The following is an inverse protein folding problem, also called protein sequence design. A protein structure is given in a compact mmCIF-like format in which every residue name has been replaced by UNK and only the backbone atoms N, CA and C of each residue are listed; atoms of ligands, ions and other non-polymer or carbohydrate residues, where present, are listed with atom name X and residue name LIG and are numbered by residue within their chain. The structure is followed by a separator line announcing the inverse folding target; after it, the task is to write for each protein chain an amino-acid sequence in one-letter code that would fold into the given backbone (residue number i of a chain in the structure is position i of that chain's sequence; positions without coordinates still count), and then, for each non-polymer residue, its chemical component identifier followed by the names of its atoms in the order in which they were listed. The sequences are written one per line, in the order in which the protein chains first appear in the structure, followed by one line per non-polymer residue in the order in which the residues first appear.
data_IF_079957741997
#
_entry.id   IF_079957741997
#
_cell.length_a   1.000
_cell.length_b   1.000
_cell.length_c   1.000
_cell.angle_alpha   90.00
_cell.angle_beta   90.00
_cell.angle_gamma   90.00
#
_symmetry.space_group_name_H-M   'P 1'
#
loop_
_entity.id
_entity.type
_entity.pdbx_description
1 polymer ?
#
# COMPACT_ATOMS: atom_id res chain seq x y z
N UNK A 1 -6.32 -18.76 -10.60
CA UNK A 1 -5.06 -18.08 -10.04
C UNK A 1 -3.80 -19.44 -9.69
N UNK A 2 -2.63 -18.81 -9.72
CA UNK A 2 -1.75 -20.15 -9.26
C UNK A 2 -2.39 -20.50 -7.52
N UNK A 3 -1.51 -21.58 -7.52
CA UNK A 3 -2.41 -21.87 -5.33
C UNK A 3 -0.68 -22.04 -4.82
N UNK A 4 -1.01 -20.65 -4.07
CA UNK A 4 0.52 -21.34 -2.75
C UNK A 4 -0.08 -21.73 -1.26
N UNK A 5 0.31 -22.69 -1.07
CA UNK A 5 0.30 -23.55 -0.10
C UNK A 5 1.58 -23.29 0.99
N UNK A 6 0.55 -23.26 2.46
CA UNK A 6 1.30 -23.09 3.27
C UNK A 6 1.69 -24.52 3.87
N UNK A 7 2.54 -24.55 4.92
CA UNK A 7 2.71 -25.74 5.53
C UNK A 7 1.68 -25.99 6.59
N UNK A 8 1.86 -27.19 7.06
CA UNK A 8 1.29 -27.48 8.13
C UNK A 8 1.24 -26.65 9.51
N UNK A 9 0.38 -26.34 10.16
CA UNK A 9 0.40 -25.11 11.45
C UNK A 9 0.42 -24.05 11.11
N UNK A 10 0.69 -23.23 9.79
CA UNK A 10 1.31 -22.03 9.32
C UNK A 10 0.20 -21.43 9.03
N UNK A 11 -1.08 -21.60 8.80
CA UNK A 11 -2.16 -20.74 9.05
C UNK A 11 -2.42 -20.45 10.18
N UNK A 12 -1.93 -20.11 11.38
CA UNK A 12 -2.77 -19.96 12.46
C UNK A 12 -2.58 -18.50 12.31
N UNK A 13 -1.42 -17.63 12.53
CA UNK A 13 -1.00 -16.16 12.19
C UNK A 13 -1.94 -15.14 11.01
N UNK A 14 -2.52 -15.87 9.98
CA UNK A 14 -3.17 -15.80 8.97
C UNK A 14 -4.62 -15.55 9.62
N UNK A 15 -4.88 -16.87 10.28
CA UNK A 15 -5.95 -16.77 10.69
C UNK A 15 -6.27 -15.83 12.07
N UNK A 16 -5.21 -15.32 12.26
CA UNK A 16 -5.41 -14.91 13.83
C UNK A 16 -5.35 -13.26 13.13
N UNK A 17 -5.29 -12.74 11.72
CA UNK A 17 -5.47 -11.53 11.17
C UNK A 17 -4.00 -10.83 10.62
N UNK A 18 -2.83 -11.53 10.53
CA UNK A 18 -1.45 -11.36 9.66
C UNK A 18 -1.96 -11.69 8.43
N UNK A 19 -1.14 -10.36 8.20
CA UNK A 19 -1.38 -10.07 6.27
C UNK A 19 0.11 -10.61 5.48
N UNK A 20 0.83 -11.27 6.12
CA UNK A 20 2.15 -11.15 5.54
C UNK A 20 2.29 -12.76 5.70
N UNK A 21 3.18 -13.09 4.75
CA UNK A 21 3.48 -14.62 4.87
C UNK A 21 4.71 -15.03 4.16
N UNK A 22 5.22 -15.47 5.28
CA UNK A 22 7.13 -15.20 4.95
C UNK A 22 7.79 -16.83 4.20
N UNK A 23 8.87 -16.41 3.66
CA UNK A 23 9.16 -18.23 2.52
C UNK A 23 8.66 -19.15 3.06
N UNK A 24 9.78 -19.29 4.99
CA UNK A 24 9.59 -20.45 5.27
C UNK A 24 8.42 -21.06 5.73
N UNK A 25 7.30 -20.20 5.47
CA UNK A 25 6.05 -20.70 6.02
C UNK A 25 4.96 -21.48 4.58
N UNK A 26 5.99 -21.57 3.80
CA UNK A 26 5.38 -21.96 2.19
C UNK A 26 5.81 -23.76 1.71
N UNK A 27 4.93 -24.33 1.74
CA UNK A 27 5.33 -25.94 0.99
C UNK A 27 5.81 -25.84 -0.18
N UNK A 28 6.97 -26.00 -0.40
CA UNK A 28 7.87 -25.90 -1.30
C UNK A 28 7.43 -27.32 -2.20
N UNK A 29 7.21 -27.95 -2.14
CA UNK A 29 6.93 -29.62 -2.83
C UNK A 29 5.39 -29.09 -3.19
N UNK A 30 4.31 -28.37 -3.22
CA UNK A 30 3.15 -27.99 -3.67
C UNK A 30 3.66 -26.87 -4.67
N UNK A 31 4.12 -26.14 -3.62
CA UNK A 31 4.34 -24.80 -4.61
C UNK A 31 5.69 -23.70 -4.53
N UNK A 32 6.29 -24.47 -5.50
CA UNK A 32 7.78 -23.97 -5.48
C UNK A 32 7.83 -22.17 -5.61
N UNK A 33 8.35 -21.18 -4.56
CA UNK A 33 8.83 -20.12 -4.92
C UNK A 33 8.71 -19.33 -6.34
N UNK A 34 10.19 -20.27 -7.02
CA UNK A 34 10.48 -20.37 -7.97
C UNK A 34 9.86 -20.04 -9.55
N UNK A 35 8.74 -20.86 -9.43
CA UNK A 35 7.39 -21.08 -10.25
C UNK A 35 6.37 -19.66 -10.23
N UNK A 36 6.67 -18.60 -9.37
CA UNK A 36 6.05 -17.61 -9.03
C UNK A 36 6.70 -16.41 -10.06
N UNK A 37 6.09 -15.34 -10.67
CA UNK A 37 6.63 -14.64 -10.85
C UNK A 37 6.18 -13.09 -9.77
N UNK A 38 6.62 -12.12 -9.59
CA UNK A 38 7.23 -11.32 -8.75
C UNK A 38 5.85 -10.32 -9.23
N UNK A 39 5.21 -9.90 -8.01
CA UNK A 39 3.92 -9.14 -8.45
C UNK A 39 2.38 -10.14 -8.66
N UNK A 40 2.91 -11.92 -8.68
CA UNK A 40 1.97 -12.31 -9.71
C UNK A 40 0.67 -12.68 -7.80
N UNK A 41 -0.77 -12.84 -8.77
CA UNK A 41 -1.89 -13.61 -8.13
C UNK A 41 -1.67 -14.40 -7.83
N UNK A 42 -1.90 -14.98 -6.73
CA UNK A 42 -2.27 -16.18 -6.15
C UNK A 42 -3.44 -16.22 -5.17
N UNK A 43 -3.98 -17.90 -5.17
CA UNK A 43 -5.11 -18.53 -4.07
C UNK A 43 -4.40 -18.89 -2.91
N UNK A 44 -4.25 -18.37 -1.80
CA UNK A 44 -3.60 -18.98 -0.65
C UNK A 44 -4.20 -20.35 0.68
N UNK A 45 -3.37 -21.61 0.21
CA UNK A 45 -4.63 -21.86 0.95
C UNK A 45 -3.50 -23.01 2.20
N UNK A 46 -4.34 -23.40 2.91
CA UNK A 46 -3.42 -24.02 4.08
C UNK A 46 -3.39 -25.65 3.50
N UNK A 47 -2.62 -26.31 4.72
CA UNK A 47 -2.13 -27.41 4.08
C UNK A 47 -3.36 -28.93 4.23
N UNK A 48 -4.06 -28.67 4.40
CA UNK A 48 -5.26 -29.09 4.32
C UNK A 48 -6.46 -29.05 2.54
N UNK A 49 -6.04 -27.78 2.14
CA UNK A 49 -7.02 -27.26 1.15
C UNK A 49 -7.79 -26.29 1.19
N UNK A 50 -8.37 -25.69 2.66
CA UNK A 50 -8.81 -24.91 3.05
C UNK A 50 -8.40 -23.40 2.36
N UNK A 51 -9.21 -22.44 1.65
CA UNK A 51 -8.52 -21.27 1.40
C UNK A 51 -8.69 -20.19 2.59
N UNK A 52 -7.25 -19.38 2.75
CA UNK A 52 -7.16 -18.33 3.01
C UNK A 52 -7.79 -17.22 2.84
N UNK A 53 -6.85 -16.56 1.59
CA UNK A 53 -7.83 -15.57 0.75
C UNK A 53 -6.90 -15.30 -0.42
N UNK A 54 -6.78 -14.47 -1.26
CA UNK A 54 -6.00 -14.16 -2.25
C UNK A 54 -4.46 -13.22 -1.66
N UNK A 55 -3.78 -13.77 -2.63
CA UNK A 55 -2.34 -12.93 -1.97
C UNK A 55 -1.75 -12.73 -3.38
N UNK A 56 -0.95 -11.44 -3.24
CA UNK A 56 0.32 -11.43 -4.29
C UNK A 56 1.62 -11.90 -3.82
N UNK A 57 2.17 -12.51 -4.89
CA UNK A 57 4.00 -13.22 -4.52
C UNK A 57 4.73 -12.60 -4.95
N UNK A 58 5.93 -12.64 -4.10
CA UNK A 58 7.30 -12.13 -4.50
C UNK A 58 8.61 -13.03 -4.01
N UNK A 59 8.53 -13.76 -4.91
CA UNK A 59 9.35 -15.22 -4.86
C UNK A 59 10.89 -14.69 -4.50
N UNK A 60 12.02 -13.85 -4.55
CA UNK A 60 13.11 -12.77 -4.10
C UNK A 60 12.45 -12.19 -3.09
N UNK A 61 11.77 -12.09 -1.92
CA UNK A 61 11.50 -10.94 -0.79
C UNK A 61 10.83 -12.34 0.73
N UNK A 62 11.84 -12.04 1.59
CA UNK A 62 11.49 -12.48 2.55
C UNK A 62 10.10 -12.84 3.40
N UNK A 63 9.48 -12.15 2.66
CA UNK A 63 7.79 -11.82 2.61
C UNK A 63 7.60 -12.01 1.51
N UNK A 64 7.36 -12.80 1.46
CA UNK A 64 7.14 -13.69 -0.13
C UNK A 64 5.87 -13.87 -0.38
N UNK A 65 4.56 -13.14 0.67
CA UNK A 65 3.20 -13.03 -0.09
C UNK A 65 2.53 -12.04 0.82
N UNK A 66 2.00 -11.02 0.44
CA UNK A 66 1.05 -10.32 0.97
C UNK A 66 -0.60 -10.96 0.88
N UNK A 67 -1.31 -10.91 1.79
CA UNK A 67 -2.89 -11.26 1.56
C UNK A 67 -3.52 -9.61 1.65
N UNK A 68 -4.16 -9.54 0.54
CA UNK A 68 -4.95 -8.58 -0.12
C UNK A 68 -6.52 -8.85 0.03
N UNK A 69 -7.12 -10.06 0.27
CA UNK A 69 -8.38 -10.40 0.42
C UNK A 69 -9.33 -11.84 0.64
N UNK A 70 -9.39 -11.95 1.60
CA UNK A 70 -10.01 -13.07 2.04
C UNK A 70 -10.89 -13.87 1.29
N UNK A 71 -11.32 -13.81 0.09
CA UNK A 71 -11.89 -14.43 -0.81
C UNK A 71 -11.01 -14.82 -1.97
N UNK A 72 -11.22 -16.44 -2.06
CA UNK A 72 -10.37 -16.87 -3.30
C UNK A 72 -10.69 -16.40 -4.58
N UNK A 73 -9.40 -16.88 -5.27
CA UNK A 73 -9.49 -16.19 -6.62
C UNK A 73 -9.76 -15.01 -7.38
N UNK A 74 -9.58 -13.92 -6.07
CA UNK A 74 -10.19 -12.13 -6.48
C UNK A 74 -8.71 -11.60 -7.33
N UNK A 75 -8.55 -11.23 -8.22
CA UNK A 75 -7.56 -10.46 -8.99
C UNK A 75 -7.23 -9.05 -8.21
N UNK A 76 -5.83 -8.66 -8.21
CA UNK A 76 -5.76 -7.53 -7.74
C UNK A 76 -5.72 -6.56 -9.33
N UNK A 77 -7.21 -6.10 -9.07
CA UNK A 77 -6.95 -5.09 -10.56
C UNK A 77 -7.60 -3.55 -10.21
N UNK A 78 -7.68 -2.91 -11.89
CA UNK A 78 -8.31 -1.83 -11.42
C UNK A 78 -9.22 -1.36 -10.57
N UNK A 79 -10.52 -2.60 -10.95
CA UNK A 79 -11.63 -2.54 -9.90
C UNK A 79 -11.76 -2.71 -8.33
N UNK A 80 -11.05 -3.73 -8.07
CA UNK A 80 -10.47 -4.10 -6.48
C UNK A 80 -9.51 -2.39 -6.32
N UNK A 81 -8.64 -2.02 -6.87
CA UNK A 81 -7.96 -1.07 -6.76
C UNK A 81 -8.90 0.39 -6.11
N UNK A 82 -9.71 0.76 -7.17
CA UNK A 82 -10.92 1.48 -7.20
C UNK A 82 -11.57 1.39 -5.45
N UNK A 83 -12.45 0.05 -5.59
CA UNK A 83 -13.19 -0.07 -4.86
C UNK A 83 -13.15 0.38 -3.06
N UNK A 84 -11.32 -0.48 -3.24
CA UNK A 84 -10.32 -0.13 -1.61
C UNK A 84 -10.26 1.63 -2.01
N UNK A 85 -9.70 2.42 -2.85
CA UNK A 85 -9.66 3.63 -2.32
C UNK A 85 -10.76 4.28 -2.36
N UNK A 86 -12.05 4.11 -3.00
CA UNK A 86 -13.14 4.83 -2.75
C UNK A 86 -13.64 4.36 -0.95
N UNK A 87 -13.44 3.36 -0.60
CA UNK A 87 -13.53 2.85 0.63
C UNK A 87 -12.95 3.69 1.93
N UNK A 88 -11.53 3.75 1.46
CA UNK A 88 -10.67 4.72 1.98
C UNK A 88 -10.73 5.96 1.98
N UNK A 89 -11.08 6.64 0.39
CA UNK A 89 -11.41 8.15 0.65
C UNK A 89 -12.63 8.51 1.51
N UNK A 90 -14.04 7.21 1.16
CA UNK A 90 -15.00 8.05 1.61
C UNK A 90 -14.68 7.55 3.89
N UNK A 91 -13.79 6.85 4.07
CA UNK A 91 -13.57 7.37 6.06
C UNK A 91 -12.88 8.41 5.88
N UNK A 92 -11.64 8.68 5.20
CA UNK A 92 -11.21 9.91 5.55
C UNK A 92 -12.38 11.03 5.48
N UNK A 93 -12.98 11.37 4.12
CA UNK A 93 -13.94 12.42 4.36
C UNK A 93 -14.98 12.44 5.52
N UNK A 94 -15.11 11.99 6.15
CA UNK A 94 -15.77 11.63 7.30
C UNK A 94 -15.00 11.89 8.41
N UNK A 95 -14.29 11.72 8.39
CA UNK A 95 -12.99 12.31 9.83
C UNK A 95 -12.18 13.33 9.07
N UNK A 96 -12.12 14.02 8.38
CA UNK A 96 -11.43 15.41 7.87
C UNK A 96 -12.37 16.11 6.91
N UNK A 97 -12.41 17.52 7.71
CA UNK A 97 -13.32 18.41 6.78
C UNK A 97 -12.70 18.73 5.22
N UNK A 98 -11.01 18.35 4.89
CA UNK A 98 -10.51 19.21 4.13
C UNK A 98 -9.56 18.17 3.85
N UNK A 99 -9.16 17.82 2.62
CA UNK A 99 -8.23 16.60 2.02
C UNK A 99 -6.57 16.78 2.09
N UNK A 100 -6.69 16.87 3.22
CA UNK A 100 -4.91 16.78 3.61
C UNK A 100 -5.16 15.54 5.09
N UNK A 101 -4.58 14.69 4.53
CA UNK A 101 -4.76 13.30 5.60
C UNK A 101 -3.85 12.23 4.65
N UNK A 102 -3.34 11.35 5.06
CA UNK A 102 -3.09 9.69 4.54
C UNK A 102 -4.37 8.92 3.93
N UNK A 103 -4.25 9.44 2.81
CA UNK A 103 -5.19 8.68 2.28
C UNK A 103 -5.41 7.02 1.84
N UNK A 104 -4.17 6.32 1.92
CA UNK A 104 -3.97 4.74 1.76
C UNK A 104 -2.44 4.63 3.29
N UNK A 105 -2.87 3.76 3.17
CA UNK A 105 -2.21 2.99 4.74
C UNK A 105 -1.82 1.52 4.88
N UNK A 106 -1.38 1.05 3.33
CA UNK A 106 -0.94 -0.15 3.05
C UNK A 106 -1.91 -1.40 3.63
N UNK A 107 -1.88 -1.96 4.36
CA UNK A 107 -1.99 -3.12 4.60
C UNK A 107 -3.91 -2.95 5.74
N UNK A 108 -4.09 -1.31 6.26
CA UNK A 108 -4.95 -1.00 7.27
C UNK A 108 -5.79 -0.65 6.05
N UNK A 109 -5.37 -0.34 5.16
CA UNK A 109 -6.78 -0.02 3.61
C UNK A 109 -6.38 -1.46 2.91
N UNK A 110 -6.05 -2.82 3.09
CA UNK A 110 -6.15 -3.54 2.26
C UNK A 110 -5.41 -3.61 0.89
N UNK A 111 -4.41 -2.89 0.90
CA UNK A 111 -3.37 -2.47 -0.46
C UNK A 111 -2.05 -2.36 0.16
N UNK A 112 -1.60 -3.80 0.87
CA UNK A 112 -0.23 -4.15 1.07
C UNK A 112 0.86 -3.18 0.05
N UNK A 113 1.63 -2.22 1.19
CA UNK A 113 2.37 -1.96 -0.01
C UNK A 113 2.45 -0.47 -0.62
N UNK A 114 0.85 -0.21 -0.19
CA UNK A 114 0.95 1.27 -1.06
C UNK A 114 0.77 2.34 0.33
N UNK A 115 1.34 3.27 0.13
CA UNK A 115 1.35 4.41 1.29
C UNK A 115 0.97 5.71 0.68
N UNK A 116 -0.35 6.71 0.37
CA UNK A 116 -0.61 7.49 -0.09
C UNK A 116 -1.21 8.87 0.86
N UNK A 117 -0.51 10.02 0.98
CA UNK A 117 -1.07 11.05 1.26
C UNK A 117 -1.22 12.11 0.54
N UNK A 118 -2.38 12.69 0.84
CA UNK A 118 -2.88 13.48 0.11
C UNK A 118 -2.88 15.24 0.51
N UNK A 119 -2.78 15.97 -0.02
CA UNK A 119 -2.07 17.29 0.15
C UNK A 119 -3.11 18.08 -1.13
N UNK A 120 -4.29 18.48 -0.07
CA UNK A 120 -5.34 19.03 -1.23
C UNK A 120 -5.63 18.52 -2.69
N UNK A 121 -4.71 18.88 -3.48
CA UNK A 121 -5.09 18.80 -4.70
C UNK A 121 -3.88 17.87 -5.95
N UNK A 122 -2.43 17.62 -4.86
CA UNK A 122 -1.44 17.02 -4.77
C UNK A 122 -1.50 16.10 -3.94
N UNK A 123 -0.58 14.81 -4.80
CA UNK A 123 -0.33 13.38 -4.01
C UNK A 123 0.95 12.82 -3.67
N UNK A 124 1.08 12.61 -2.33
CA UNK A 124 2.51 11.60 -2.46
C UNK A 124 2.12 9.69 -2.24
N UNK A 125 2.81 9.46 -3.31
CA UNK A 125 2.32 7.75 -3.27
C UNK A 125 3.86 7.26 -3.10
N UNK A 126 3.73 5.95 -2.41
CA UNK A 126 5.12 4.84 -2.36
C UNK A 126 4.33 3.87 -2.55
N UNK A 127 5.33 3.08 -3.40
CA UNK A 127 4.86 1.85 -3.68
C UNK A 127 5.75 0.60 -3.31
N UNK A 128 5.75 0.31 -2.15
CA UNK A 128 6.65 -0.44 -1.63
C UNK A 128 6.77 -2.18 -1.55
N UNK A 129 5.95 -2.66 -2.61
CA UNK A 129 5.97 -3.92 -3.12
C UNK A 129 5.16 -4.12 -4.49
N UNK A 130 6.25 -5.34 -5.01
CA UNK A 130 5.73 -5.66 -6.29
C UNK A 130 4.59 -5.73 -6.82
N UNK A 131 3.51 -6.42 -6.15
CA UNK A 131 1.96 -6.20 -5.96
C UNK A 131 1.55 -4.95 -6.29
N UNK A 132 1.72 -4.36 -5.74
CA UNK A 132 1.27 -2.42 -5.97
C UNK A 132 2.19 -2.19 -7.54
N UNK A 133 3.61 -2.46 -7.26
CA UNK A 133 4.17 -1.60 -8.63
C UNK A 133 3.63 -2.19 -9.81
N UNK A 134 3.42 -3.68 -9.98
CA UNK A 134 2.69 -4.34 -10.98
C UNK A 134 1.47 -4.13 -11.34
N UNK A 135 0.97 -3.26 -10.58
CA UNK A 135 -0.14 -2.57 -10.83
C UNK A 135 -0.20 -1.18 -10.95
N UNK A 136 0.81 -0.52 -10.99
CA UNK A 136 1.30 1.28 -10.93
C UNK A 136 0.39 2.16 -12.08
N UNK A 137 0.10 1.38 -13.13
CA UNK A 137 -0.52 1.91 -14.58
C UNK A 137 -2.18 1.95 -13.84
N UNK A 138 -2.55 0.46 -13.35
CA UNK A 138 -4.36 0.79 -13.21
C UNK A 138 -4.36 1.70 -11.74
N UNK A 139 -3.10 1.71 -10.89
CA UNK A 139 -3.32 2.80 -10.09
C UNK A 139 -3.42 4.03 -10.30
N UNK A 140 -2.50 4.58 -11.50
CA UNK A 140 -2.64 5.70 -11.94
C UNK A 140 -3.88 6.17 -12.58
N UNK A 141 -4.56 5.46 -13.30
CA UNK A 141 -5.70 5.87 -13.60
C UNK A 141 -7.01 5.68 -12.95
N UNK A 142 -7.01 4.83 -12.03
CA UNK A 142 -7.74 4.85 -11.05
C UNK A 142 -7.72 6.13 -10.07
N UNK A 143 -6.47 7.35 -9.84
CA UNK A 143 -6.29 8.09 -8.89
C UNK A 143 -6.97 8.84 -9.98
N UNK A 144 -6.86 9.26 -11.05
CA UNK A 144 -7.07 10.51 -12.34
C UNK A 144 -8.55 9.97 -11.79
N UNK A 145 -9.14 8.99 -12.03
CA UNK A 145 -10.58 9.23 -11.83
C UNK A 145 -11.20 9.76 -10.34
N UNK A 146 -10.55 9.16 -9.69
CA UNK A 146 -11.25 9.10 -7.93
C UNK A 146 -11.36 11.01 -7.77
N UNK A 147 -9.62 11.18 -7.80
CA UNK A 147 -9.36 12.15 -7.38
C UNK A 147 -8.59 13.53 -8.28
N UNK A 148 -8.88 13.11 -9.61
CA UNK A 148 -8.41 14.21 -10.55
C UNK A 148 -6.93 15.47 -10.01
N UNK A 149 -5.72 14.49 -9.94
CA UNK A 149 -4.96 15.37 -8.86
C UNK A 149 -4.18 16.32 -9.57
N UNK A 150 -3.65 16.78 -9.24
CA UNK A 150 -3.09 18.56 -10.45
C UNK A 150 -1.90 17.75 -10.09
N UNK A 151 -0.82 17.19 -9.55
CA UNK A 151 0.58 16.06 -9.33
C UNK A 151 0.18 14.53 -8.79
N UNK A 152 1.14 13.86 -9.00
CA UNK A 152 1.54 13.08 -8.47
C UNK A 152 3.18 12.51 -8.14
N UNK A 153 3.86 12.93 -6.72
CA UNK A 153 5.02 12.41 -6.74
C UNK A 153 4.90 10.96 -5.93
N UNK A 154 5.67 9.83 -6.94
CA UNK A 154 6.17 8.67 -6.90
C UNK A 154 7.15 8.99 -5.85
N UNK A 155 7.24 8.79 -4.63
CA UNK A 155 8.48 8.82 -3.82
C UNK A 155 8.70 7.56 -3.42
N UNK A 156 9.48 6.40 -4.34
CA UNK A 156 9.88 5.12 -4.09
C UNK A 156 10.85 5.47 -4.04
N UNK A 157 11.94 6.40 -3.32
CA UNK A 157 13.37 6.02 -2.85
C UNK A 157 13.12 5.61 -1.09
N UNK A 158 12.48 4.87 -1.26
CA UNK A 158 12.58 3.94 0.28
C UNK A 158 12.68 2.38 0.48
N UNK A 159 13.73 2.56 2.05
CA UNK A 159 14.05 1.14 1.43
C UNK A 159 13.34 -0.31 1.66
N UNK A 160 12.22 -0.01 1.69
CA UNK A 160 11.26 -1.32 1.69
C UNK A 160 11.35 -1.77 0.44
N UNK A 161 11.67 -1.51 -1.04
CA UNK A 161 11.94 -1.43 -1.91
C UNK A 161 13.05 -1.89 -2.54
N UNK A 162 14.41 -2.03 -2.02
CA UNK A 162 15.10 -2.86 -2.09
C UNK A 162 15.10 -3.74 -1.19
N UNK A 163 14.18 -4.53 -0.19
CA UNK A 163 13.75 -5.67 -0.03
C UNK A 163 12.98 -6.74 -0.77
N UNK A 164 12.09 -5.62 -1.57
CA UNK A 164 11.47 -6.45 -2.58
C UNK A 164 12.20 -6.77 -4.17
N UNK A 165 13.15 -5.76 -4.26
CA UNK A 165 14.40 -5.81 -5.41
C UNK A 165 13.32 -4.82 -6.74
N UNK A 166 12.89 -3.90 -5.90
CA UNK A 166 12.96 -2.91 -7.18
C UNK A 166 13.79 -1.41 -6.81
N UNK A 167 13.73 -0.95 -8.16
CA UNK A 167 14.21 0.21 -7.72
C UNK A 167 14.24 1.47 -7.20
N UNK A 168 14.93 2.17 -6.46
CA UNK A 168 14.38 2.95 -5.42
C UNK A 168 14.55 4.58 -6.20
N UNK A 169 13.43 4.77 -7.04
CA UNK A 169 13.43 6.09 -8.37
C UNK A 169 12.42 6.66 -8.14
N UNK A 170 12.52 8.46 -7.62
CA UNK A 170 11.24 9.08 -8.01
C UNK A 170 10.98 9.49 -9.24
N UNK A 171 9.25 9.54 -9.26
CA UNK A 171 9.31 10.08 -10.77
C UNK A 171 8.01 11.13 -10.30
N UNK A 172 7.31 12.26 -11.07
CA UNK A 172 6.66 13.28 -10.96
C UNK A 172 5.90 13.11 -12.28
N UNK A 173 4.35 13.77 -11.73
CA UNK A 173 3.50 14.27 -12.69
C UNK A 173 2.60 15.09 -13.06
N UNK A 174 2.55 15.90 -13.49
CA UNK A 174 2.00 17.49 -13.18
C UNK A 174 3.47 18.13 -12.12
N UNK A 175 2.73 19.62 -12.18
CA UNK A 175 3.52 20.69 -11.44
C UNK A 175 3.28 20.18 -9.75
N UNK A 176 4.49 19.16 -9.13
CA UNK A 176 4.16 19.33 -7.71
C UNK A 176 5.43 19.94 -7.32
N UNK A 177 4.73 20.75 -6.55
CA UNK A 177 5.54 21.93 -5.78
C UNK A 177 6.55 21.65 -5.09
N UNK A 178 7.65 22.38 -4.41
CA UNK A 178 8.93 22.00 -3.87
C UNK A 178 8.18 21.93 -2.03
N UNK A 179 7.67 22.75 -1.92
CA UNK A 179 6.83 23.51 -0.32
C UNK A 179 5.26 23.02 -0.54
N UNK A 180 4.76 22.47 0.29
CA UNK A 180 3.14 22.84 0.54
C UNK A 180 2.70 23.63 1.41
N UNK A 181 1.57 24.64 1.56
CA UNK A 181 1.11 24.79 2.58
C UNK A 181 0.05 23.93 3.31
N UNK A 182 0.40 23.06 4.78
CA UNK A 182 -0.49 22.18 5.21
C UNK A 182 -1.05 23.02 6.10
N UNK A 183 -2.72 23.05 6.15
CA UNK A 183 -3.38 23.53 7.10
C UNK A 183 -3.63 22.56 7.98
N UNK A 184 -3.28 22.49 9.36
CA UNK A 184 -3.81 21.56 10.36
C UNK A 184 -3.70 22.55 11.84
N UNK A 185 -4.90 21.80 12.60
CA UNK A 185 -5.10 22.92 13.84
C UNK A 185 -5.24 23.79 13.83
N UNK A 186 -5.56 24.55 12.81
CA UNK A 186 -5.53 26.26 13.54
C UNK A 186 -4.61 26.87 12.32
N UNK A 187 -3.35 26.38 12.44
CA UNK A 187 -1.85 26.76 12.06
C UNK A 187 -1.84 25.92 10.62
N UNK A 188 -0.85 27.31 9.99
CA UNK A 188 -0.46 26.48 8.51
C UNK A 188 1.21 26.36 8.64
N UNK A 189 1.33 24.94 7.78
CA UNK A 189 2.62 24.39 8.41
C UNK A 189 3.22 24.65 6.92
N UNK A 190 4.82 24.50 6.88
CA UNK A 190 4.99 24.31 5.64
C UNK A 190 5.77 22.94 5.13
N UNK A 191 5.77 21.89 4.37
CA UNK A 191 5.68 21.00 4.05
C UNK A 191 7.04 20.87 2.96
N UNK A 192 7.91 20.28 3.12
CA UNK A 192 8.82 19.95 2.11
C UNK A 192 8.02 18.72 1.18
N UNK A 193 7.63 18.54 -0.01
CA UNK A 193 7.15 17.20 -0.51
C UNK A 193 8.36 16.50 -1.39
N UNK A 194 9.62 17.36 -2.03
CA UNK A 194 11.07 17.06 -2.14
C UNK A 194 12.04 16.76 -1.49
N UNK A 195 12.32 15.81 -1.09
CA UNK A 195 13.75 15.39 -0.16
C UNK A 195 13.54 15.72 1.46
N UNK A 196 11.78 15.40 1.15
CA UNK A 196 11.45 15.71 2.39
C UNK A 196 11.76 14.27 3.52
N UNK A 197 11.65 13.81 4.67
CA UNK A 197 11.24 12.64 5.52
C UNK A 197 9.86 12.20 4.75
N UNK A 198 9.79 10.76 4.97
CA UNK A 198 8.64 10.05 4.35
C UNK A 198 8.03 10.91 3.19
N UNK A 199 6.59 10.74 3.40
CA UNK A 199 6.43 11.37 2.15
C UNK A 199 5.89 13.00 2.37
N UNK A 200 6.58 13.54 3.35
CA UNK A 200 6.87 15.28 3.48
C UNK A 200 5.95 16.05 4.38
N UNK A 201 5.29 15.28 5.11
CA UNK A 201 4.47 15.51 6.37
C UNK A 201 4.01 14.24 7.27
N UNK A 202 3.66 14.50 8.19
CA UNK A 202 3.60 13.26 9.35
C UNK A 202 2.19 13.48 10.04
N UNK A 203 0.92 12.96 9.27
CA UNK A 203 -0.48 13.02 9.17
C UNK A 203 -0.74 12.22 11.10
N UNK A 204 0.33 11.16 11.15
CA UNK A 204 0.42 10.44 12.60
C UNK A 204 0.16 11.23 13.44
N UNK A 205 0.98 12.29 13.39
CA UNK A 205 1.39 13.19 14.69
C UNK A 205 0.21 14.66 14.92
N UNK A 206 -0.41 14.52 14.12
CA UNK A 206 -1.70 15.39 13.94
C UNK A 206 -2.22 16.04 15.57
N UNK A 207 -2.10 14.55 16.32
CA UNK A 207 -3.30 14.90 17.26
C UNK A 207 -1.84 15.26 18.48
N UNK A 208 -0.61 15.01 18.45
CA UNK A 208 0.44 15.34 19.08
C UNK A 208 0.32 16.40 19.49
N UNK A 209 0.66 17.14 18.01
CA UNK A 209 0.69 18.56 17.98
C UNK A 209 -0.54 19.55 18.54
N UNK A 210 -1.26 19.15 18.16
CA UNK A 210 -2.55 19.28 18.81
C UNK A 210 -2.58 19.51 19.95
N UNK A 211 -2.50 18.64 20.86
CA UNK A 211 -2.15 18.82 22.36
C UNK A 211 -0.99 19.11 22.67
N UNK A 212 0.07 19.33 21.95
CA UNK A 212 1.46 20.36 22.56
C UNK A 212 1.22 21.83 22.41
N UNK A 213 -0.01 22.17 21.57
CA UNK A 213 -0.21 23.44 21.34
C UNK A 213 -0.70 24.04 22.46
N UNK A 214 -1.73 23.12 23.44
CA UNK A 214 -1.71 23.62 24.62
C UNK A 214 -0.95 24.19 25.62
N UNK A 215 -0.01 24.25 25.54
CA UNK A 215 1.57 24.73 27.09
C UNK A 215 2.44 25.37 25.79
#
# INVERSE_FOLDING_TARGET
MKTLWLKKGEDRRIRAGHLWIFSNEIDSTKSPLPDFEPGENATLRDARGAVLGSVFVNPHSLICARLYSRKADLPLDADLLRQRLQSALGLRQRLYNQPWYRLCHGEGDLLPGLVMDRFGDHLTVQVGTWGMEARKEELREVLGELLQPRSILWDNDIAARSLEGLPRENESEGPVPDVLEVPENGCIFRAPLQGGQKTGWFYDQRRNRREAARY
#
